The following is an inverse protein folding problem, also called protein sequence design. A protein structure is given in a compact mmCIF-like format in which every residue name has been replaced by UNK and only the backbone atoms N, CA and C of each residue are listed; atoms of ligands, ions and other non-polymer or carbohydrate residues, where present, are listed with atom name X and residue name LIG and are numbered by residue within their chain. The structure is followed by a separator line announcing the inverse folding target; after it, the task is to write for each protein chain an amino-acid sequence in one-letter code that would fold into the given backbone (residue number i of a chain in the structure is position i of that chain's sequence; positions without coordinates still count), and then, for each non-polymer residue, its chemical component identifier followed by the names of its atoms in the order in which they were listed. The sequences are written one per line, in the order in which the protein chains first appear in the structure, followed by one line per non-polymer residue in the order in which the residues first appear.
data_IF_025021537041
#
_entry.id   IF_025021537041
#
_cell.length_a   1.000
_cell.length_b   1.000
_cell.length_c   1.000
_cell.angle_alpha   90.00
_cell.angle_beta   90.00
_cell.angle_gamma   90.00
#
_symmetry.space_group_name_H-M   'P 1'
#
loop_
_entity.id
_entity.type
_entity.pdbx_description
1 polymer ?
#
# COMPACT_ATOMS: atom_id res chain seq x y z
N UNK A 1 3.75 -15.98 13.92
CA UNK A 1 3.58 -15.71 12.28
C UNK A 1 2.62 -16.67 11.99
N UNK A 2 1.98 -15.49 11.04
CA UNK A 2 0.79 -16.20 10.24
C UNK A 2 0.99 -15.76 8.97
N UNK A 3 1.09 -16.51 8.03
CA UNK A 3 1.47 -16.91 6.74
C UNK A 3 0.18 -17.35 5.84
N UNK A 4 0.01 -16.27 4.92
CA UNK A 4 -1.09 -16.45 3.43
C UNK A 4 -0.80 -16.70 1.88
N UNK A 5 -1.30 -16.58 1.06
CA UNK A 5 -0.83 -16.83 -0.02
C UNK A 5 -1.47 -15.51 -0.59
N UNK A 6 -1.27 -14.09 0.38
CA UNK A 6 -1.04 -12.77 0.02
C UNK A 6 -1.89 -11.67 0.70
N UNK A 7 -2.08 -10.68 0.10
CA UNK A 7 -2.49 -9.46 0.98
C UNK A 7 -3.88 -9.70 1.19
N UNK A 8 -4.37 -10.07 0.49
CA UNK A 8 -5.88 -10.39 0.43
C UNK A 8 -6.62 -11.21 1.02
N UNK A 9 -5.60 -12.57 1.30
CA UNK A 9 -5.81 -13.21 2.18
C UNK A 9 -6.26 -13.03 3.25
N UNK A 10 -4.92 -12.67 3.82
CA UNK A 10 -4.77 -11.99 5.54
C UNK A 10 -5.67 -10.68 5.78
N UNK A 11 -6.10 -10.02 4.28
CA UNK A 11 -7.31 -9.13 4.71
C UNK A 11 -8.63 -9.65 4.87
N UNK A 12 -8.53 -10.62 4.52
CA UNK A 12 -10.34 -11.08 4.64
C UNK A 12 -10.16 -11.61 6.39
N UNK A 13 -8.80 -12.64 6.31
CA UNK A 13 -9.23 -12.83 7.81
C UNK A 13 -8.99 -12.03 9.19
N UNK A 14 -8.66 -10.60 8.46
CA UNK A 14 -8.37 -9.92 9.95
C UNK A 14 -9.59 -9.23 10.06
N UNK A 15 -10.69 -9.03 8.44
CA UNK A 15 -11.55 -8.17 8.31
C UNK A 15 -12.89 -9.27 9.36
N UNK A 16 -12.96 -10.42 8.98
CA UNK A 16 -13.88 -11.64 10.04
C UNK A 16 -13.50 -11.48 11.06
N UNK A 17 -12.23 -11.38 12.23
CA UNK A 17 -12.12 -11.56 13.16
C UNK A 17 -12.28 -10.39 14.21
N UNK A 18 -12.44 -9.22 13.36
CA UNK A 18 -12.66 -7.43 13.67
C UNK A 18 -14.15 -7.98 13.31
N UNK A 19 -14.67 -8.57 12.49
CA UNK A 19 -16.58 -8.77 13.06
C UNK A 19 -17.06 -9.84 14.08
N UNK A 20 -16.07 -10.60 14.27
CA UNK A 20 -16.37 -11.25 15.48
C UNK A 20 -15.93 -10.98 16.92
N UNK A 21 -15.58 -9.58 16.51
CA UNK A 21 -15.34 -8.66 18.07
C UNK A 21 -13.72 -9.20 18.80
N UNK A 22 -13.09 -9.75 17.77
CA UNK A 22 -11.18 -9.48 18.15
C UNK A 22 -10.76 -8.47 18.08
N UNK A 23 -10.17 -7.95 19.26
CA UNK A 23 -9.27 -7.33 19.41
C UNK A 23 -7.47 -7.32 19.11
N UNK A 24 -7.14 -7.02 17.90
CA UNK A 24 -5.12 -7.54 17.99
C UNK A 24 -4.66 -6.28 17.22
N UNK A 25 -3.15 -6.44 17.82
CA UNK A 25 -2.28 -5.62 16.53
C UNK A 25 -2.07 -6.47 15.79
N UNK A 26 -1.37 -5.58 14.56
CA UNK A 26 -0.98 -6.22 13.47
C UNK A 26 0.98 -5.63 12.49
N UNK A 27 1.21 -6.27 12.55
CA UNK A 27 2.52 -5.75 11.95
C UNK A 27 2.58 -5.38 10.79
N UNK A 28 3.56 -4.99 9.81
CA UNK A 28 3.49 -4.72 8.27
C UNK A 28 3.75 -6.09 7.61
N UNK A 29 3.07 -5.81 6.82
CA UNK A 29 3.12 -7.47 6.01
C UNK A 29 4.50 -7.57 5.24
N UNK A 30 5.71 -8.70 5.11
CA UNK A 30 6.25 -8.97 4.36
C UNK A 30 6.43 -10.08 3.49
N UNK A 31 6.88 -9.92 2.34
CA UNK A 31 7.22 -10.94 1.78
C UNK A 31 7.94 -12.27 2.67
N UNK A 32 7.39 -13.66 1.71
CA UNK A 32 8.45 -15.01 2.75
C UNK A 32 9.37 -14.92 1.51
N UNK A 33 10.60 -14.67 1.84
CA UNK A 33 11.62 -14.86 1.60
C UNK A 33 12.41 -16.20 0.75
N UNK A 34 12.48 -17.23 -0.02
CA UNK A 34 13.25 -18.26 -0.06
C UNK A 34 14.78 -18.33 -0.05
N UNK A 35 15.32 -19.24 0.48
CA UNK A 35 16.56 -19.70 -0.24
C UNK A 35 16.70 -20.91 -1.06
N UNK A 36 17.12 -20.52 -2.22
CA UNK A 36 17.25 -21.56 -3.59
C UNK A 36 18.11 -21.81 -4.14
N UNK A 37 19.05 -22.44 -3.93
CA UNK A 37 20.45 -22.75 -4.77
C UNK A 37 21.78 -21.31 -3.83
N UNK A 38 21.83 -21.32 -2.58
CA UNK A 38 22.59 -20.26 -1.58
C UNK A 38 21.87 -19.19 -2.65
N UNK A 39 20.70 -18.74 -2.92
CA UNK A 39 20.25 -17.04 -2.96
C UNK A 39 19.05 -17.11 -2.62
N UNK A 40 18.80 -15.63 -2.16
CA UNK A 40 17.74 -15.31 -1.94
C UNK A 40 16.76 -14.77 -3.18
N UNK A 41 15.43 -15.47 -3.12
CA UNK A 41 14.40 -15.51 -3.80
C UNK A 41 13.65 -14.65 -3.49
N UNK A 42 12.27 -13.82 -4.09
CA UNK A 42 11.00 -13.07 -3.84
C UNK A 42 10.52 -13.48 -4.62
N UNK A 43 8.94 -13.97 -4.07
CA UNK A 43 7.63 -14.06 -4.84
C UNK A 43 7.05 -13.07 -5.81
N UNK A 44 7.32 -13.57 -7.63
CA UNK A 44 6.71 -12.75 -8.33
C UNK A 44 5.04 -12.93 -8.80
N UNK A 45 4.38 -11.68 -9.08
CA UNK A 45 2.80 -12.18 -9.14
C UNK A 45 3.11 -11.04 -10.64
N UNK A 46 1.82 -12.24 -11.59
CA UNK A 46 1.91 -11.28 -12.92
C UNK A 46 -0.04 -10.34 -12.30
N UNK A 47 0.21 -9.29 -12.60
CA UNK A 47 -0.36 -7.99 -12.13
C UNK A 47 -0.76 -7.82 -13.63
N UNK A 48 -2.19 -7.96 -13.62
CA UNK A 48 -3.14 -7.25 -14.94
C UNK A 48 -3.92 -6.08 -14.38
N UNK A 49 -3.39 -5.11 -15.43
CA UNK A 49 -4.54 -3.92 -14.80
C UNK A 49 -5.13 -3.36 -15.89
N UNK A 50 -6.68 -3.48 -15.62
CA UNK A 50 -7.60 -2.82 -16.80
C UNK A 50 -8.20 -1.54 -16.87
N UNK A 51 -7.60 -0.32 -17.40
CA UNK A 51 -7.77 1.01 -17.00
C UNK A 51 -8.01 1.93 -18.44
N UNK A 52 -8.95 2.80 -18.25
CA UNK A 52 -9.57 3.87 -19.26
C UNK A 52 -7.74 4.31 -19.85
N UNK A 53 -8.16 4.39 -21.58
CA UNK A 53 -6.85 4.69 -21.93
C UNK A 53 -5.89 5.72 -21.82
N UNK A 54 -6.55 6.95 -21.01
CA UNK A 54 -6.24 8.47 -20.34
C UNK A 54 -5.42 8.32 -19.30
N UNK A 55 -5.87 6.96 -18.57
CA UNK A 55 -5.02 6.79 -17.15
C UNK A 55 -3.79 5.60 -17.24
N UNK A 56 -3.80 5.27 -18.25
CA UNK A 56 -2.45 4.71 -18.75
C UNK A 56 -1.31 4.64 -18.25
N UNK A 57 -0.96 5.87 -18.24
CA UNK A 57 0.36 6.41 -18.01
C UNK A 57 0.81 6.62 -16.69
N UNK A 58 -0.61 6.65 -15.71
CA UNK A 58 -0.30 6.91 -14.52
C UNK A 58 -0.13 5.63 -13.98
N UNK A 59 -0.81 4.57 -14.18
CA UNK A 59 -0.76 3.06 -14.05
C UNK A 59 0.91 2.54 -14.70
N UNK A 60 1.24 2.73 -15.76
CA UNK A 60 2.63 2.75 -15.86
C UNK A 60 3.67 3.00 -14.53
N UNK A 61 3.49 4.25 -14.79
CA UNK A 61 4.57 4.93 -14.14
C UNK A 61 4.33 4.54 -12.47
N UNK A 62 2.98 4.04 -11.99
CA UNK A 62 2.90 3.77 -10.59
C UNK A 62 3.43 2.15 -10.49
N UNK A 63 3.55 1.69 -10.95
CA UNK A 63 3.72 0.27 -11.51
C UNK A 63 5.56 -0.29 -11.45
N UNK A 64 5.65 0.85 -12.46
CA UNK A 64 7.51 1.14 -13.03
C UNK A 64 8.32 1.44 -11.71
N UNK A 65 7.84 2.51 -10.87
CA UNK A 65 8.36 2.77 -9.91
C UNK A 65 8.81 1.42 -8.90
N UNK A 66 7.57 0.45 -8.66
CA UNK A 66 7.64 -0.31 -8.10
C UNK A 66 8.36 -2.08 -8.64
N UNK A 67 9.23 -1.64 -9.63
CA UNK A 67 10.02 -2.92 -9.99
C UNK A 67 9.19 -3.46 -10.78
N UNK A 68 7.97 -3.64 -11.28
CA UNK A 68 6.86 -4.08 -11.92
C UNK A 68 7.36 -3.91 -13.74
N UNK A 69 7.46 -4.36 -14.63
CA UNK A 69 7.94 -5.22 -16.03
C UNK A 69 6.65 -5.19 -16.58
N UNK A 70 6.73 -4.48 -17.30
CA UNK A 70 5.01 -4.09 -18.19
C UNK A 70 5.87 -5.56 -19.26
N UNK A 71 5.06 -6.54 -19.88
CA UNK A 71 5.06 -7.89 -20.54
C UNK A 71 3.73 -8.01 -21.69
N UNK A 72 3.02 -7.20 -21.20
CA UNK A 72 1.80 -7.26 -22.14
C UNK A 72 1.24 -5.90 -22.40
N UNK A 73 0.44 -4.93 -23.58
CA UNK A 73 -0.35 -4.29 -23.69
C UNK A 73 -1.06 -4.67 -24.46
N UNK A 74 -2.43 -4.40 -24.53
CA UNK A 74 -3.97 -4.52 -25.05
C UNK A 74 -4.76 -3.48 -25.35
N UNK A 75 -4.91 -2.58 -26.29
CA UNK A 75 -5.97 -1.88 -26.30
C UNK A 75 -7.30 -2.41 -26.70
N UNK A 76 -8.60 -2.55 -25.63
CA UNK A 76 -9.92 -2.70 -25.69
C UNK A 76 -10.81 -1.77 -26.63
N UNK A 77 -10.42 -1.39 -28.07
CA UNK A 77 -11.23 -0.37 -28.48
C UNK A 77 -10.85 0.96 -28.37
N UNK A 78 -11.17 2.22 -28.54
CA UNK A 78 -10.55 3.48 -28.13
C UNK A 78 -10.46 3.86 -26.62
N UNK A 79 -11.16 3.20 -25.27
CA UNK A 79 -11.64 3.42 -24.35
C UNK A 79 -10.60 2.90 -23.10
N UNK A 80 -10.50 1.67 -23.21
CA UNK A 80 -9.97 1.05 -22.20
C UNK A 80 -8.79 -0.09 -23.12
N UNK A 81 -7.32 0.06 -21.83
CA UNK A 81 -6.48 -0.67 -22.47
C UNK A 81 -6.31 -1.73 -20.83
N UNK A 82 -6.09 -3.17 -21.15
CA UNK A 82 -5.01 -3.90 -20.38
C UNK A 82 -3.88 -4.42 -20.90
N UNK A 83 -2.93 -3.96 -19.58
CA UNK A 83 -1.69 -3.98 -19.13
C UNK A 83 -1.11 -5.02 -18.42
N UNK A 84 -0.17 -5.90 -18.59
CA UNK A 84 0.15 -7.31 -18.09
C UNK A 84 1.38 -6.65 -17.93
N UNK A 85 1.41 -6.81 -15.70
CA UNK A 85 2.93 -6.17 -15.60
C UNK A 85 3.72 -7.94 -14.66
N UNK A 86 4.66 -7.99 -15.13
CA UNK A 86 5.46 -8.60 -13.81
C UNK A 86 5.85 -7.89 -12.85
N UNK A 87 5.62 -7.84 -11.46
CA UNK A 87 5.57 -7.55 -10.28
C UNK A 87 6.51 -8.05 -9.20
N UNK A 88 7.05 -8.24 -8.12
CA UNK A 88 7.51 -8.30 -7.04
C UNK A 88 5.99 -8.33 -6.17
N UNK A 89 5.93 -9.34 -5.24
CA UNK A 89 4.75 -9.06 -4.41
C UNK A 89 5.04 -8.28 -3.39
N UNK A 90 6.11 -7.36 -2.94
CA UNK A 90 6.75 -6.65 -2.40
C UNK A 90 5.92 -5.08 -3.18
N UNK A 91 6.11 -4.96 -4.17
CA UNK A 91 5.92 -3.94 -4.97
C UNK A 91 4.22 -3.83 -4.94
N UNK A 92 3.37 -4.63 -5.16
CA UNK A 92 1.59 -4.71 -4.81
C UNK A 92 1.56 -4.13 -3.14
N UNK A 93 2.24 -4.43 -2.23
CA UNK A 93 2.43 -3.58 -0.40
C UNK A 93 1.70 -2.68 -1.04
N UNK A 94 0.55 -1.90 -1.05
CA UNK A 94 -0.14 -0.23 -1.27
C UNK A 94 -0.10 0.09 -2.57
N UNK A 95 -0.12 -1.10 -3.73
CA UNK A 95 -0.07 -0.20 -5.12
C UNK A 95 -1.91 -0.28 -5.46
N UNK A 96 -2.30 -0.74 -4.63
CA UNK A 96 -4.00 -0.92 -5.43
C UNK A 96 -4.74 0.12 -4.91
N UNK A 97 -4.43 0.64 -3.62
CA UNK A 97 -5.15 2.30 -3.36
C UNK A 97 -4.48 3.32 -4.65
N UNK A 98 -2.80 3.39 -4.62
CA UNK A 98 -2.66 4.25 -4.98
C UNK A 98 -2.89 4.14 -6.89
N UNK A 99 -3.03 3.08 -7.50
CA UNK A 99 -3.28 3.14 -9.23
C UNK A 99 -5.37 3.58 -9.22
N UNK A 100 -6.40 2.93 -7.82
CA UNK A 100 -7.66 3.30 -8.02
C UNK A 100 -7.77 4.96 -7.64
N UNK A 101 -6.63 5.83 -7.01
CA UNK A 101 -6.50 6.91 -6.60
C UNK A 101 -6.63 7.67 -8.03
N UNK A 102 -5.70 7.11 -8.47
CA UNK A 102 -4.91 8.03 -9.91
C UNK A 102 -6.03 7.57 -10.97
N UNK A 103 -6.86 6.41 -10.99
CA UNK A 103 -7.96 6.40 -12.09
C UNK A 103 -9.19 6.40 -11.65
N UNK A 104 -9.28 7.51 -10.21
CA UNK A 104 -10.72 7.58 -9.73
C UNK A 104 -11.58 6.52 -9.77
N UNK A 105 -11.15 5.72 -9.57
CA UNK A 105 -11.75 4.50 -9.28
C UNK A 105 -12.35 2.91 -10.38
N UNK A 106 -12.14 3.74 -11.58
CA UNK A 106 -12.48 3.01 -12.87
C UNK A 106 -11.12 1.91 -13.35
N UNK A 107 -10.00 1.67 -12.51
CA UNK A 107 -8.84 1.13 -12.63
C UNK A 107 -9.77 -0.80 -12.14
N UNK A 108 -9.63 -1.93 -12.99
CA UNK A 108 -9.61 -2.92 -12.87
C UNK A 108 -8.38 -3.80 -12.32
N UNK A 109 -7.57 -4.57 -11.04
CA UNK A 109 -6.65 -4.94 -11.05
C UNK A 109 -7.07 -6.27 -10.83
N UNK A 110 -6.03 -7.64 -11.28
CA UNK A 110 -6.12 -8.82 -10.91
C UNK A 110 -4.54 -8.91 -10.42
N UNK A 111 -4.48 -9.98 -9.87
CA UNK A 111 -2.90 -10.49 -9.80
C UNK A 111 -2.86 -11.91 -8.95
N UNK A 112 -1.91 -12.80 -9.43
CA UNK A 112 -1.86 -13.92 -9.41
C UNK A 112 -0.18 -14.48 -9.17
N UNK A 113 0.10 -15.07 -7.95
CA UNK A 113 1.79 -15.45 -7.66
C UNK A 113 1.82 -16.34 -9.28
N UNK A 114 2.96 -16.16 -9.92
CA UNK A 114 3.73 -16.80 -10.92
C UNK A 114 4.48 -18.13 -10.11
N UNK A 115 5.99 -17.54 -9.65
CA UNK A 115 7.06 -18.03 -9.57
C UNK A 115 7.90 -17.41 -8.56
N UNK A 116 9.19 -18.00 -8.07
CA UNK A 116 10.06 -16.86 -6.94
C UNK A 116 11.19 -17.10 -7.95
N UNK A 117 11.81 -15.45 -8.05
CA UNK A 117 13.12 -15.10 -8.72
C UNK A 117 13.85 -14.31 -7.51
N UNK A 118 15.03 -13.98 -7.95
CA UNK A 118 16.22 -13.61 -7.51
C UNK A 118 15.75 -12.33 -6.96
N UNK A 119 16.11 -11.91 -5.36
CA UNK A 119 15.60 -10.77 -5.09
C UNK A 119 15.92 -9.34 -6.00
N UNK A 120 14.95 -8.93 -6.60
CA UNK A 120 14.57 -7.70 -7.58
C UNK A 120 14.92 -6.23 -6.74
N UNK A 121 16.02 -5.87 -6.68
CA UNK A 121 16.18 -4.50 -6.26
C UNK A 121 15.83 -3.78 -4.81
N UNK A 122 15.63 -3.09 -4.03
CA UNK A 122 15.17 -1.89 -3.42
C UNK A 122 13.51 -1.24 -4.23
N UNK A 123 12.40 -1.87 -3.39
CA UNK A 123 11.19 -1.57 -3.53
C UNK A 123 11.11 -0.11 -2.94
N UNK A 124 11.00 1.37 -3.07
CA UNK A 124 11.12 2.42 -2.14
C UNK A 124 9.84 2.16 -1.22
N UNK A 125 10.45 2.83 -0.14
CA UNK A 125 8.85 2.62 1.05
C UNK A 125 7.89 3.92 1.38
N UNK A 126 7.75 4.04 2.27
CA UNK A 126 6.73 5.51 2.73
C UNK A 126 7.54 6.95 2.28
N UNK A 127 7.18 8.04 1.10
CA UNK A 127 7.97 8.91 1.50
C UNK A 127 7.76 9.95 2.33
N UNK A 128 6.44 9.69 3.03
CA UNK A 128 6.06 10.84 4.07
C UNK A 128 6.44 10.05 5.73
N UNK A 129 7.05 11.05 6.81
CA UNK A 129 6.79 10.84 7.90
C UNK A 129 5.69 11.02 8.95
N UNK A 130 5.40 10.24 10.35
CA UNK A 130 4.07 10.41 10.95
C UNK A 130 4.16 11.25 11.87
N UNK A 131 2.39 11.68 11.89
CA UNK A 131 2.49 12.45 13.00
C UNK A 131 2.32 12.26 14.01
N UNK A 132 2.48 11.69 15.13
CA UNK A 132 2.61 11.06 16.02
C UNK A 132 2.40 11.92 17.63
N UNK A 133 1.20 11.33 18.67
CA UNK A 133 0.49 11.78 19.68
C UNK A 133 2.22 11.90 20.67
N UNK A 134 2.21 12.85 21.65
CA UNK A 134 3.03 13.33 22.48
C UNK A 134 2.59 12.58 23.26
N UNK A 135 0.93 12.73 24.09
CA UNK A 135 0.33 12.38 25.43
C UNK A 135 -0.95 11.81 24.80
N UNK A 136 -1.86 11.24 26.09
CA UNK A 136 -2.54 10.54 25.70
C UNK A 136 -3.75 11.70 26.33
N UNK A 137 -5.00 11.56 25.89
CA UNK A 137 -6.04 12.94 26.07
C UNK A 137 -6.90 12.94 24.54
N UNK A 138 -7.87 14.10 25.07
CA UNK A 138 -8.59 14.36 23.93
C UNK A 138 -8.05 15.47 23.03
N UNK A 139 -8.99 15.14 21.56
CA UNK A 139 -7.81 15.67 20.35
C UNK A 139 -8.07 17.53 20.95
N UNK A 140 -7.73 18.50 20.96
CA UNK A 140 -8.66 19.72 21.35
C UNK A 140 -8.87 20.41 19.58
N UNK A 141 -9.46 21.25 19.26
CA UNK A 141 -9.45 21.83 17.71
C UNK A 141 -8.36 23.05 17.39
N UNK A 142 -7.92 23.60 18.88
CA UNK A 142 -6.81 24.41 18.52
C UNK A 142 -5.67 22.89 18.02
N UNK A 143 -5.61 22.64 18.81
CA UNK A 143 -4.37 21.11 18.18
C UNK A 143 -4.20 20.74 16.76
N UNK A 144 -5.34 20.51 16.30
CA UNK A 144 -5.90 20.40 15.21
C UNK A 144 -5.49 21.76 14.23
N UNK A 145 -5.86 22.74 14.06
CA UNK A 145 -5.79 23.85 13.35
C UNK A 145 -4.68 24.12 13.42
N UNK A 146 -3.29 24.29 14.36
CA UNK A 146 -2.00 23.91 14.68
C UNK A 146 -1.01 23.14 13.98
N UNK A 147 -2.12 22.25 13.34
CA UNK A 147 -1.03 20.65 13.04
C UNK A 147 -1.47 20.63 11.31
N UNK A 148 -2.38 21.52 10.78
CA UNK A 148 -2.95 21.16 9.96
C UNK A 148 -2.06 22.01 8.60
N UNK A 149 -0.82 22.81 8.80
CA UNK A 149 0.07 23.13 8.18
C UNK A 149 1.22 22.08 7.98
N UNK A 150 1.17 21.04 8.75
CA UNK A 150 2.05 20.02 8.74
C UNK A 150 1.74 18.95 8.02
N UNK A 151 0.08 18.43 7.67
CA UNK A 151 -0.10 17.49 7.36
C UNK A 151 -1.38 17.31 7.67
N UNK A 152 -1.42 15.64 6.85
CA UNK A 152 -3.00 15.62 6.81
C UNK A 152 -3.21 14.31 8.35
N UNK A 153 -4.28 15.25 8.65
CA UNK A 153 -4.63 14.75 10.12
C UNK A 153 -5.76 13.59 9.98
N UNK A 154 -5.73 12.23 10.86
CA UNK A 154 -6.31 10.85 10.76
C UNK A 154 -7.41 11.35 11.80
N UNK A 155 -7.18 11.98 12.71
CA UNK A 155 -7.90 12.38 13.96
C UNK A 155 -8.72 13.66 13.74
N UNK A 156 -10.30 14.33 14.51
CA UNK A 156 -10.61 15.11 15.00
C UNK A 156 -10.61 15.92 15.92
N UNK A 157 -10.99 16.77 16.28
CA UNK A 157 -11.71 17.45 17.40
C UNK A 157 -12.32 16.60 18.28
N UNK A 158 -12.26 16.12 19.53
CA UNK A 158 -12.81 15.38 20.36
C UNK A 158 -12.33 14.04 20.23
N UNK A 159 -11.63 13.43 19.48
CA UNK A 159 -11.22 12.27 19.59
C UNK A 159 -10.29 11.61 20.50
N UNK A 160 -10.47 10.41 21.10
CA UNK A 160 -9.54 10.29 22.32
C UNK A 160 -8.21 9.51 21.46
N UNK A 161 -7.05 10.08 21.98
CA UNK A 161 -5.98 9.41 21.81
C UNK A 161 -4.51 9.18 22.71
N UNK A 162 -3.99 8.52 22.16
CA UNK A 162 -3.08 7.91 23.18
C UNK A 162 -1.56 8.10 23.09
N UNK A 163 -0.56 8.37 23.74
CA UNK A 163 0.32 8.50 23.77
C UNK A 163 1.37 7.72 22.42
N UNK A 164 1.82 8.00 21.73
CA UNK A 164 2.45 6.99 20.42
C UNK A 164 1.77 6.39 19.37
N UNK A 165 0.48 7.21 19.85
CA UNK A 165 -0.44 6.87 18.65
C UNK A 165 0.03 7.62 16.86
N UNK A 166 -0.36 7.17 15.97
CA UNK A 166 -0.08 7.80 15.08
C UNK A 166 -1.75 8.69 14.33
N UNK A 167 -1.38 9.89 14.51
CA UNK A 167 -2.57 10.87 14.57
C UNK A 167 -2.87 11.76 13.00
N UNK A 168 -1.73 11.25 11.92
CA UNK A 168 -1.55 12.06 10.86
C UNK A 168 -0.44 11.81 10.01
N UNK A 169 -0.41 12.40 8.97
CA UNK A 169 0.54 12.25 7.45
C UNK A 169 1.35 13.22 7.72
N UNK A 170 2.74 13.23 7.94
CA UNK A 170 3.76 14.50 7.87
C UNK A 170 4.02 15.20 6.34
N UNK A 171 3.87 16.27 5.75
CA UNK A 171 4.32 16.72 4.64
C UNK A 171 5.85 16.34 4.50
N UNK A 172 6.46 15.72 5.47
CA UNK A 172 7.50 15.70 5.27
C UNK A 172 8.63 14.21 5.37
N UNK A 173 9.52 13.94 4.91
CA UNK A 173 10.11 12.46 5.25
C UNK A 173 9.99 12.06 6.57
N UNK A 174 10.70 12.90 7.80
CA UNK A 174 10.84 12.59 9.22
C UNK A 174 9.90 12.59 9.90
N UNK A 175 9.39 11.69 11.29
CA UNK A 175 8.60 11.40 12.33
C UNK A 175 8.57 13.01 13.46
N UNK A 176 7.31 13.11 13.08
CA UNK A 176 7.18 14.38 13.77
C UNK A 176 6.36 13.84 15.48
N UNK A 177 6.94 13.99 16.83
CA UNK A 177 6.07 13.94 18.09
C UNK A 177 5.21 14.92 17.94
N UNK A 178 4.09 15.31 18.10
CA UNK A 178 3.36 16.67 18.31
C UNK A 178 2.06 16.73 19.28
#
# INVERSE_FOLDING_TARGET
VVSGRGMLHLGILIEQMRREGYELAIGKPHVVVKEIDGRAHEPLEMLVVDVPTQSMGAVMELTGQRKGEMKHMEHRGADRCVIEFEIPARGLIGLRARILTATQGEAIMHHAFDRFVPMIGEVPGRPNGALIALETGQVTAYSVDAMSDRGVLFVRPGDQVYAGQVVGEHNRDNDLTV
#
